data_IF_916143032539
#
_entry.id   IF_916143032539
#
_cell.length_a   1.000
_cell.length_b   1.000
_cell.length_c   1.000
_cell.angle_alpha   90.00
_cell.angle_beta   90.00
_cell.angle_gamma   90.00
#
_symmetry.space_group_name_H-M   'P 1'
#
loop_
_entity.id
_entity.type
_entity.pdbx_description
1 polymer ?
#
# COMPACT_ATOMS: atom_id res chain seq x y z
N UNK A 1 30.12 14.67 -4.72
CA UNK A 1 30.41 15.05 -5.20
C UNK A 1 28.99 15.46 -6.15
N UNK A 2 28.41 17.04 -7.23
CA UNK A 2 27.12 17.12 -7.28
C UNK A 2 26.65 15.83 -7.52
N UNK A 3 25.59 15.72 -8.28
CA UNK A 3 24.91 14.58 -8.82
C UNK A 3 24.95 15.26 -10.55
N UNK A 4 25.50 14.01 -11.62
CA UNK A 4 25.34 14.01 -12.80
C UNK A 4 23.64 14.46 -13.59
N UNK A 5 23.54 14.65 -14.76
CA UNK A 5 22.53 15.12 -15.33
C UNK A 5 21.52 13.83 -15.50
N UNK A 6 22.50 12.69 -15.70
CA UNK A 6 22.51 11.30 -16.20
C UNK A 6 22.28 10.68 -14.83
N UNK A 7 22.64 11.19 -13.28
CA UNK A 7 22.06 10.30 -12.34
C UNK A 7 20.98 10.83 -12.05
N UNK A 8 20.42 11.95 -12.31
CA UNK A 8 19.27 13.23 -11.75
C UNK A 8 17.92 12.50 -13.19
N UNK A 9 18.60 12.30 -14.22
CA UNK A 9 17.52 11.47 -14.82
C UNK A 9 17.28 9.95 -14.90
N UNK A 10 18.09 9.36 -14.22
CA UNK A 10 17.51 8.04 -13.71
C UNK A 10 16.91 8.21 -12.37
N UNK A 11 16.78 9.22 -11.76
CA UNK A 11 16.24 9.18 -10.26
C UNK A 11 14.88 9.54 -10.73
N UNK A 12 15.01 10.44 -11.69
CA UNK A 12 13.80 10.64 -12.05
C UNK A 12 12.83 9.81 -12.70
N UNK A 13 13.21 8.50 -13.60
CA UNK A 13 12.45 7.85 -14.04
C UNK A 13 12.86 6.23 -12.75
N UNK A 14 13.17 6.04 -12.10
CA UNK A 14 12.86 5.37 -10.94
C UNK A 14 11.84 5.54 -9.87
N UNK A 15 11.66 7.32 -9.68
CA UNK A 15 10.40 7.59 -9.00
C UNK A 15 9.22 7.88 -9.94
N UNK A 16 9.64 8.16 -10.70
CA UNK A 16 8.45 8.00 -11.77
C UNK A 16 7.40 6.88 -12.15
N UNK A 17 8.70 5.25 -12.48
CA UNK A 17 7.71 4.19 -12.23
C UNK A 17 7.29 3.90 -10.82
N UNK A 18 7.54 4.22 -9.63
CA UNK A 18 6.95 3.86 -7.98
C UNK A 18 5.96 5.04 -8.37
N UNK A 19 5.23 5.69 -9.22
CA UNK A 19 4.77 6.62 -8.75
C UNK A 19 3.61 5.98 -9.32
N UNK A 20 4.07 5.54 -10.72
CA UNK A 20 3.20 4.85 -12.37
C UNK A 20 2.66 3.44 -11.36
N UNK A 21 3.17 2.74 -10.62
CA UNK A 21 2.98 1.07 -10.43
C UNK A 21 1.99 1.26 -8.86
N UNK A 22 1.69 1.92 -8.25
CA UNK A 22 1.11 2.73 -7.02
C UNK A 22 -0.13 3.44 -7.46
N UNK A 23 -0.17 3.87 -8.84
CA UNK A 23 -1.38 4.47 -9.01
C UNK A 23 -2.84 3.82 -9.20
N UNK A 24 -2.71 2.33 -9.93
CA UNK A 24 -3.99 1.41 -10.14
C UNK A 24 -4.42 1.01 -8.43
N UNK A 25 -3.45 1.27 -7.33
CA UNK A 25 -3.88 0.53 -6.22
C UNK A 25 -4.37 2.19 -5.47
N UNK A 26 -4.49 3.11 -5.46
CA UNK A 26 -4.72 4.35 -4.95
C UNK A 26 -6.09 4.62 -5.86
N UNK A 27 -6.04 4.38 -7.10
CA UNK A 27 -7.29 4.61 -7.60
C UNK A 27 -8.40 3.93 -7.39
N UNK A 28 -7.70 2.75 -7.45
CA UNK A 28 -8.99 1.08 -6.90
C UNK A 28 -9.61 1.92 -5.35
N UNK A 29 -8.59 2.03 -4.37
CA UNK A 29 -8.93 3.15 -2.71
C UNK A 29 -10.14 4.57 -2.64
N UNK A 30 -9.53 5.15 -3.62
CA UNK A 30 -10.34 6.72 -4.51
C UNK A 30 -11.52 6.23 -4.72
N UNK A 31 -11.61 5.54 -5.35
CA UNK A 31 -13.02 5.01 -5.79
C UNK A 31 -14.33 4.51 -4.89
N UNK A 32 -13.67 3.43 -3.83
CA UNK A 32 -14.65 3.19 -2.73
C UNK A 32 -14.53 3.90 -1.73
N UNK A 33 -13.58 5.60 -1.99
CA UNK A 33 -14.37 6.56 -0.91
C UNK A 33 -13.29 5.88 0.22
N UNK A 34 -12.38 5.39 0.23
CA UNK A 34 -11.45 5.34 1.34
C UNK A 34 -10.54 6.29 2.06
N UNK A 35 -10.03 6.29 3.23
CA UNK A 35 -9.34 7.30 3.55
C UNK A 35 -7.65 7.80 3.14
N UNK A 36 -7.66 6.94 2.00
CA UNK A 36 -6.16 7.02 1.93
C UNK A 36 -6.23 6.84 -0.05
N UNK A 37 -5.97 7.27 -0.88
CA UNK A 37 -6.43 7.59 -2.04
C UNK A 37 -5.35 7.56 -3.14
N UNK A 38 -5.51 8.26 -4.45
CA UNK A 38 -4.67 8.88 -5.42
C UNK A 38 -3.71 9.46 -5.30
N UNK A 39 -3.53 10.59 -3.96
CA UNK A 39 -2.39 11.28 -3.23
C UNK A 39 -1.77 10.48 -2.61
N UNK A 40 -2.30 9.49 -1.76
CA UNK A 40 -1.61 9.33 -0.55
C UNK A 40 -0.78 8.07 -0.86
N UNK A 41 -1.21 7.05 -1.85
CA UNK A 41 -0.49 5.86 -2.34
C UNK A 41 0.62 6.21 -3.40
N UNK A 42 0.68 7.28 -4.29
CA UNK A 42 1.88 7.87 -5.30
C UNK A 42 3.09 8.12 -4.24
N UNK A 43 2.85 9.13 -3.38
CA UNK A 43 3.46 9.98 -2.03
C UNK A 43 4.31 9.04 -1.39
N UNK A 44 3.43 7.98 -1.07
CA UNK A 44 4.31 6.79 -0.21
C UNK A 44 5.45 6.03 -1.42
N UNK A 45 4.97 5.87 -1.94
CA UNK A 45 5.42 5.12 -3.36
C UNK A 45 7.48 5.90 -3.84
N UNK A 46 6.98 7.20 -4.53
CA UNK A 46 7.74 7.50 -4.11
C UNK A 46 8.79 7.97 -3.08
N UNK A 47 8.49 8.65 -2.01
CA UNK A 47 9.19 8.58 -0.50
C UNK A 47 9.74 7.47 -0.31
N UNK A 48 9.73 6.38 -0.32
CA UNK A 48 10.19 5.02 -0.14
C UNK A 48 10.61 4.69 -1.12
N UNK A 49 10.87 4.97 -2.17
CA UNK A 49 11.47 4.84 -3.52
C UNK A 49 12.91 5.87 -3.21
N UNK A 50 12.72 7.10 -2.90
CA UNK A 50 14.01 7.98 -2.95
C UNK A 50 14.73 7.77 -1.80
N UNK A 51 14.15 7.02 -0.33
CA UNK A 51 15.20 6.67 0.71
C UNK A 51 15.47 5.23 0.44
N UNK A 52 14.80 4.66 -0.48
CA UNK A 52 16.33 3.38 -1.11
C UNK A 52 17.12 3.81 -1.63
N UNK A 53 16.73 5.02 -2.80
CA UNK A 53 17.73 5.30 -3.41
C UNK A 53 18.90 6.40 -2.73
N UNK A 54 19.22 7.22 -2.03
CA UNK A 54 20.00 7.85 -0.80
C UNK A 54 20.66 6.23 0.33
N UNK A 55 20.18 5.51 0.35
CA UNK A 55 20.88 4.73 0.93
C UNK A 55 21.67 3.99 0.00
N UNK A 56 21.56 4.00 -0.84
CA UNK A 56 22.59 3.14 -1.81
C UNK A 56 23.35 3.95 -2.03
N UNK A 57 22.90 5.05 -2.08
CA UNK A 57 24.03 6.24 -2.67
C UNK A 57 25.34 6.78 -1.54
N UNK A 58 25.19 6.10 -0.12
CA UNK A 58 26.24 5.75 0.59
C UNK A 58 27.56 5.48 0.17
N UNK A 59 28.68 6.15 0.91
CA UNK A 59 29.92 5.24 0.42
C UNK A 59 29.92 4.00 0.92
N UNK A 60 30.28 2.94 0.20
CA UNK A 60 31.20 1.59 1.17
C UNK A 60 29.29 1.13 2.16
N UNK A 61 28.04 0.82 1.37
CA UNK A 61 26.65 0.49 2.03
C UNK A 61 26.92 -0.96 2.54
N UNK A 62 27.17 -0.96 4.37
CA UNK A 62 27.31 -2.46 4.03
C UNK A 62 26.00 -2.89 4.52
N UNK A 63 25.82 -4.38 4.62
CA UNK A 63 24.43 -5.00 4.58
C UNK A 63 23.77 -4.38 5.60
N UNK A 64 24.64 -4.52 6.80
CA UNK A 64 23.75 -3.44 8.18
C UNK A 64 22.87 -2.12 8.01
N UNK A 65 23.29 -1.17 7.07
CA UNK A 65 23.15 -0.16 6.80
C UNK A 65 21.61 -0.40 5.97
N UNK A 66 21.87 -1.38 4.75
CA UNK A 66 20.77 -1.50 4.34
C UNK A 66 19.70 -2.11 5.05
N UNK A 67 19.84 -2.91 5.88
CA UNK A 67 19.07 -3.38 7.27
C UNK A 67 18.30 -2.39 7.93
N UNK A 68 19.22 -1.51 8.41
CA UNK A 68 18.69 -0.53 9.24
C UNK A 68 18.02 0.60 8.63
N UNK A 69 18.08 0.67 7.06
CA UNK A 69 17.31 1.71 6.59
C UNK A 69 15.94 0.97 5.99
N UNK A 70 15.56 -0.58 5.53
CA UNK A 70 15.11 -1.06 5.67
C UNK A 70 13.87 -1.17 6.89
N UNK A 71 14.36 -1.10 8.07
CA UNK A 71 13.85 -1.14 9.13
C UNK A 71 13.13 0.23 9.41
N UNK A 72 13.68 1.17 9.77
CA UNK A 72 13.44 2.30 9.33
C UNK A 72 12.20 2.49 8.36
N UNK A 73 11.92 1.94 6.99
CA UNK A 73 10.84 2.01 6.30
C UNK A 73 9.47 1.27 6.80
N UNK A 74 10.18 0.19 7.20
CA UNK A 74 9.03 -0.50 7.21
C UNK A 74 8.29 0.02 8.62
N UNK A 75 8.93 0.28 9.75
CA UNK A 75 8.39 0.96 10.84
C UNK A 75 7.88 2.83 10.74
N UNK A 76 8.33 3.48 9.75
CA UNK A 76 7.90 4.36 9.62
C UNK A 76 6.45 3.86 8.53
N UNK A 77 6.29 3.22 7.86
CA UNK A 77 4.71 3.07 6.62
C UNK A 77 3.71 2.44 7.64
N UNK A 78 4.84 1.44 8.82
CA UNK A 78 3.11 0.39 9.93
C UNK A 78 2.54 2.24 10.18
N UNK A 79 3.29 2.94 10.77
CA UNK A 79 2.40 4.23 11.25
C UNK A 79 1.63 4.57 10.63
N UNK A 80 2.08 5.05 9.56
CA UNK A 80 1.00 5.40 8.34
C UNK A 80 -0.11 4.72 7.76
N UNK A 81 0.23 3.28 7.95
CA UNK A 81 -1.11 2.41 7.72
C UNK A 81 -1.93 2.04 8.31
N UNK A 82 -1.56 1.83 9.66
CA UNK A 82 -2.04 2.18 11.29
C UNK A 82 -3.18 3.38 11.32
N UNK A 83 -2.31 4.63 10.59
CA UNK A 83 -3.43 5.69 10.85
C UNK A 83 -4.66 5.44 10.02
N UNK A 84 -4.66 4.75 9.15
CA UNK A 84 -5.88 4.14 8.19
C UNK A 84 -6.54 3.43 8.88
N UNK A 85 -6.42 2.92 9.80
CA UNK A 85 -7.58 1.74 10.50
C UNK A 85 -8.36 2.68 11.20
N UNK A 86 -9.49 2.26 10.99
CA UNK A 86 -10.81 3.06 12.00
C UNK A 86 -11.36 2.40 12.85
N UNK A 87 -11.97 2.68 13.59
CA UNK A 87 -12.54 2.06 14.72
C UNK A 87 -13.93 3.25 15.51
N UNK A 88 -14.84 2.00 15.49
CA UNK A 88 -15.86 2.80 15.12
C UNK A 88 -16.68 1.71 16.26
N UNK A 89 -18.00 1.93 17.86
CA UNK A 89 -18.30 1.22 18.52
C UNK A 89 -18.65 -0.53 18.23
N UNK A 90 -18.87 -0.61 16.83
CA UNK A 90 -19.40 -1.88 16.56
C UNK A 90 -18.43 -2.21 15.12
N UNK A 91 -17.67 -1.76 14.85
CA UNK A 91 -16.98 -1.94 13.54
C UNK A 91 -15.75 -1.38 13.22
N UNK A 92 -14.85 -2.44 12.33
CA UNK A 92 -13.29 -1.89 12.28
C UNK A 92 -12.86 -1.62 10.73
N UNK A 93 -12.78 -0.43 10.30
CA UNK A 93 -12.79 -0.53 8.34
C UNK A 93 -10.85 0.28 8.32
N UNK A 94 -10.71 0.35 6.82
CA UNK A 94 -9.74 0.65 6.40
C UNK A 94 -8.49 -0.60 6.50
N UNK A 95 -8.43 -1.67 7.14
CA UNK A 95 -7.39 -2.36 7.26
C UNK A 95 -6.87 -3.20 6.07
N UNK A 96 -7.68 -2.99 4.85
CA UNK A 96 -7.04 -3.22 3.49
C UNK A 96 -6.27 -2.29 2.96
N UNK A 97 -6.69 -1.03 3.26
CA UNK A 97 -6.29 -0.02 2.99
C UNK A 97 -5.16 -0.05 3.60
N UNK A 98 -4.57 0.47 4.84
CA UNK A 98 -2.87 0.02 5.99
C UNK A 98 -2.53 -1.11 4.75
N UNK A 99 -2.70 -2.45 5.28
CA UNK A 99 -2.07 -3.27 4.32
C UNK A 99 -1.49 -2.81 2.89
N UNK A 100 -2.60 -2.06 2.15
CA UNK A 100 -2.08 -1.81 0.65
C UNK A 100 -0.87 -0.95 0.54
N UNK A 101 -1.30 0.34 1.54
CA UNK A 101 -0.23 1.58 2.41
C UNK A 101 1.19 0.66 2.42
N UNK A 102 1.40 -0.25 3.29
CA UNK A 102 2.65 -0.68 3.57
C UNK A 102 2.83 -1.62 2.19
N UNK A 103 2.12 -2.52 1.64
CA UNK A 103 3.07 -3.28 0.75
C UNK A 103 3.29 -1.88 -0.41
N UNK A 104 2.94 -0.57 -0.79
CA UNK A 104 3.53 0.47 -1.90
C UNK A 104 4.78 0.61 -1.22
N UNK A 105 4.64 0.54 0.10
CA UNK A 105 6.06 1.31 0.62
C UNK A 105 7.01 -0.12 0.25
N UNK A 106 6.88 -1.04 0.32
CA UNK A 106 8.10 -2.02 -0.54
C UNK A 106 8.00 -1.80 -1.90
N UNK A 107 6.89 -1.41 -1.92
CA UNK A 107 7.22 -1.62 -3.28
C UNK A 107 7.89 -0.39 -4.09
N UNK A 108 7.40 0.88 -3.78
CA UNK A 108 8.82 1.78 -3.96
C UNK A 108 10.43 1.69 -3.19
N UNK A 109 10.50 0.78 -2.32
CA UNK A 109 11.71 0.59 -1.65
C UNK A 109 12.53 -0.30 -3.00
N UNK A 110 11.75 -1.08 -3.45
CA UNK A 110 12.04 -1.97 -4.76
C UNK A 110 12.46 -1.70 -5.95
N UNK A 111 12.12 -0.62 -6.44
CA UNK A 111 12.05 0.39 -7.58
C UNK A 111 13.76 1.37 -7.44
N UNK A 112 13.43 1.41 -5.62
CA UNK A 112 14.46 2.32 -5.42
C UNK A 112 15.83 1.26 -5.80
N UNK A 113 15.69 -0.07 -5.22
CA UNK A 113 17.29 -0.74 -5.01
C UNK A 113 17.52 -1.62 -6.22
N UNK A 114 16.46 -0.84 -7.17
CA UNK A 114 16.61 -1.77 -8.54
C UNK A 114 15.45 -2.75 -8.91
N UNK A 115 14.97 -3.49 -8.03
CA UNK A 115 13.91 -5.42 -7.85
C UNK A 115 12.71 -4.48 -8.30
N UNK A 116 12.70 -4.19 -9.82
CA UNK A 116 11.81 -4.04 -10.58
C UNK A 116 10.51 -5.14 -10.65
N UNK A 117 10.99 -6.30 -10.89
CA UNK A 117 10.29 -7.30 -10.89
C UNK A 117 9.34 -7.54 -9.63
N UNK A 118 10.24 -7.49 -8.29
CA UNK A 118 9.33 -7.47 -7.04
C UNK A 118 7.98 -6.25 -7.13
N UNK A 119 8.42 -5.25 -7.47
CA UNK A 119 7.57 -3.92 -7.41
C UNK A 119 6.54 -4.04 -8.35
N UNK A 120 6.64 -5.09 -9.75
CA UNK A 120 5.53 -4.99 -10.50
C UNK A 120 4.74 -6.31 -9.69
N UNK A 121 5.27 -7.08 -9.42
CA UNK A 121 4.29 -8.19 -8.89
C UNK A 121 3.76 -7.95 -7.49
N UNK A 122 3.75 -7.11 -6.78
CA UNK A 122 3.69 -6.02 -5.74
C UNK A 122 2.48 -5.54 -6.30
N UNK A 123 2.76 -4.55 -7.62
CA UNK A 123 1.55 -3.99 -7.32
C UNK A 123 0.22 -4.68 -8.30
N UNK A 124 0.58 -5.76 -9.00
CA UNK A 124 -0.03 -6.38 -9.61
C UNK A 124 -1.46 -7.12 -8.76
N UNK A 125 -0.41 -7.90 -7.50
CA UNK A 125 -0.64 -8.80 -6.66
C UNK A 125 -1.94 -8.34 -5.84
N UNK A 126 -1.71 -6.63 -5.40
CA UNK A 126 -2.21 -5.58 -4.50
C UNK A 126 -3.36 -5.44 -5.39
N UNK A 127 -3.31 -5.07 -6.58
CA UNK A 127 -4.32 -4.26 -7.31
C UNK A 127 -5.79 -5.51 -7.74
N UNK A 128 -5.15 -6.75 -7.76
CA UNK A 128 -6.17 -7.69 -8.02
C UNK A 128 -6.46 -8.24 -6.87
N UNK A 129 -6.16 -8.12 -5.79
CA UNK A 129 -6.77 -8.47 -4.54
C UNK A 129 -7.66 -7.69 -3.63
N UNK A 130 -7.19 -6.31 -4.29
CA UNK A 130 -8.82 -4.67 -3.81
C UNK A 130 -9.64 -5.26 -4.96
N UNK A 131 -9.80 -5.39 -6.26
CA UNK A 131 -10.49 -5.65 -7.50
C UNK A 131 -11.63 -6.64 -7.17
N UNK A 132 -10.74 -8.17 -6.69
CA UNK A 132 -11.93 -9.14 -6.56
C UNK A 132 -11.99 -9.66 -5.45
N UNK A 133 -11.56 -9.14 -4.31
CA UNK A 133 -11.70 -10.02 -2.86
C UNK A 133 -12.75 -8.67 -2.07
N UNK A 134 -12.51 -7.62 -2.43
CA UNK A 134 -13.43 -6.65 -1.82
C UNK A 134 -14.77 -6.81 -2.19
N UNK A 135 -15.36 -6.79 -3.48
CA UNK A 135 -17.06 -6.96 -3.45
C UNK A 135 -17.14 -8.30 -2.92
N UNK A 136 -16.41 -9.59 -3.26
CA UNK A 136 -16.84 -11.33 -2.60
C UNK A 136 -17.11 -10.71 -0.80
N UNK A 137 -16.13 -9.98 -0.12
CA UNK A 137 -16.91 -9.67 1.40
C UNK A 137 -17.80 -9.37 1.58
N UNK A 138 -18.45 -8.19 0.66
CA UNK A 138 -19.41 -7.49 0.68
C UNK A 138 -20.28 -8.35 0.43
N UNK A 139 -20.78 -9.18 -0.38
CA UNK A 139 -21.75 -10.00 -0.84
C UNK A 139 -21.72 -11.26 1.04
N UNK A 140 -20.85 -12.03 1.19
CA UNK A 140 -20.95 -12.82 2.12
C UNK A 140 -21.63 -11.81 3.42
N UNK A 141 -21.25 -10.71 3.40
CA UNK A 141 -21.75 -10.06 4.92
C UNK A 141 -23.21 -9.59 4.85
N UNK A 142 -23.75 -9.35 3.68
CA UNK A 142 -24.96 -8.96 3.57
C UNK A 142 -25.58 -10.45 3.05
N UNK A 143 -25.30 -11.52 2.97
CA UNK A 143 -25.72 -12.88 2.84
C UNK A 143 -25.74 -13.16 4.53
N UNK A 144 -24.83 -12.84 5.78
CA UNK A 144 -25.27 -13.29 6.96
C UNK A 144 -26.14 -12.02 7.44
N UNK A 145 -25.96 -11.24 6.83
CA UNK A 145 -26.87 -9.83 7.44
C UNK A 145 -29.07 -10.27 7.26
N UNK A 146 -29.32 -11.08 5.52
CA UNK A 146 -30.49 -11.61 5.63
C UNK A 146 -30.78 -12.65 6.16
N UNK A 147 -29.93 -13.56 6.05
CA UNK A 147 -30.09 -14.82 7.04
C UNK A 147 -30.24 -14.61 8.74
N UNK A 148 -29.82 -13.89 9.00
CA UNK A 148 -30.24 -13.17 10.48
C UNK A 148 -31.52 -12.39 10.74
N UNK A 149 -32.11 -11.77 9.58
CA UNK A 149 -33.22 -10.61 9.43
C UNK A 149 -34.10 -12.01 9.62
N UNK A 150 -33.85 -12.84 8.39
CA UNK A 150 -35.20 -14.53 8.20
C UNK A 150 -35.53 -14.91 9.79
N UNK A 151 -34.00 -15.13 10.27
CA UNK A 151 -34.31 -16.23 11.47
C UNK A 151 -34.70 -15.77 13.06
N UNK A 152 -34.46 -14.17 12.43
CA UNK A 152 -35.53 -13.30 13.65
C UNK A 152 -37.27 -13.27 14.17
N UNK A 153 -37.60 -13.27 12.50
CA UNK A 153 -39.04 -13.29 12.17
C UNK A 153 -39.96 -14.29 12.81
N UNK A 154 -38.59 -15.55 12.17
CA UNK A 154 -39.41 -17.11 12.77
C UNK A 154 -39.39 -17.44 14.48
N UNK A 155 -39.00 -16.53 15.28
CA UNK A 155 -39.25 -16.52 16.82
C UNK A 155 -40.41 -15.68 17.62
N UNK A 156 -41.07 -14.68 16.51
CA UNK A 156 -41.79 -13.70 17.01
C UNK A 156 -43.55 -13.94 16.70
N UNK A 157 -43.63 -15.39 16.16
CA UNK A 157 -44.95 -16.14 15.31
C UNK A 157 -45.38 -17.06 16.47
N UNK A 158 -44.38 -17.97 17.86
CA UNK A 158 -44.73 -18.65 18.54
C UNK A 158 -45.10 -17.90 19.90
#
# INVERSE_FOLDING_TARGET
MPPTIEQIGQDMIRMSIAYALALPIGWNREREARSAGLRTFPIVAIASCGLAMLGSSFANPTADAYSRILQGLVTGIGFVGGGAILRAKHSVSGTATAASVWNVGILGAAVGFGYWHIAVVLSVVNFLTLQYLTPFKREIHLGFERAKERGGDSMLDD
#
